data_IF_021593919002
#
_entry.id   IF_021593919002
#
_cell.length_a   1.000
_cell.length_b   1.000
_cell.length_c   1.000
_cell.angle_alpha   90.00
_cell.angle_beta   90.00
_cell.angle_gamma   90.00
#
_symmetry.space_group_name_H-M   'P 1'
#
loop_
_entity.id
_entity.type
_entity.pdbx_description
1 polymer ?
#
# COMPACT_ATOMS: atom_id res chain seq x y z
N UNK A 1 19.62 -14.02 3.29
CA UNK A 1 18.05 -14.40 3.25
C UNK A 1 17.10 -13.74 2.14
N UNK A 2 16.39 -14.29 1.14
CA UNK A 2 15.62 -13.68 -0.15
C UNK A 2 14.35 -13.53 0.49
N UNK A 3 13.85 -12.26 -0.60
CA UNK A 3 12.44 -11.79 -0.45
C UNK A 3 11.81 -12.27 -1.45
N UNK A 4 10.39 -12.76 -1.35
CA UNK A 4 9.72 -13.55 -2.78
C UNK A 4 8.81 -11.93 -3.14
N UNK A 5 8.96 -11.31 -4.47
CA UNK A 5 8.15 -10.23 -4.74
C UNK A 5 7.52 -10.68 -5.82
N UNK A 6 6.20 -9.93 -6.06
CA UNK A 6 5.72 -9.94 -7.48
C UNK A 6 5.72 -9.18 -8.31
N UNK A 7 6.31 -9.08 -9.41
CA UNK A 7 6.55 -8.51 -10.70
C UNK A 7 5.37 -8.56 -11.58
N UNK A 8 5.53 -7.06 -11.97
CA UNK A 8 4.81 -7.25 -13.05
C UNK A 8 5.55 -6.96 -14.62
N UNK A 9 5.00 -8.24 -15.24
CA UNK A 9 6.59 -8.11 -16.46
C UNK A 9 6.01 -7.92 -17.48
N UNK A 10 4.63 -7.62 -18.02
CA UNK A 10 3.94 -7.19 -18.10
C UNK A 10 2.23 -6.26 -18.57
N UNK A 11 2.31 -5.05 -18.73
CA UNK A 11 1.17 -4.04 -18.63
C UNK A 11 0.26 -4.65 -20.05
N UNK A 12 -0.82 -3.64 -19.52
CA UNK A 12 -1.95 -3.42 -20.56
C UNK A 12 -3.13 -4.47 -20.25
N UNK A 13 -3.99 -4.90 -21.62
CA UNK A 13 -4.90 -5.47 -21.64
C UNK A 13 -4.83 -6.78 -21.02
N UNK A 14 -3.60 -7.34 -21.49
CA UNK A 14 -3.19 -8.84 -20.88
C UNK A 14 -2.31 -8.81 -20.34
N UNK A 15 -2.08 -8.59 -18.54
CA UNK A 15 -1.19 -7.94 -17.61
C UNK A 15 -0.31 -9.49 -17.83
N UNK A 16 0.82 -9.48 -17.53
CA UNK A 16 1.52 -11.29 -16.63
C UNK A 16 2.40 -10.73 -15.54
N UNK A 17 2.45 -11.40 -14.75
CA UNK A 17 3.21 -11.58 -13.52
C UNK A 17 4.53 -12.49 -13.72
N UNK A 18 5.45 -12.30 -12.69
CA UNK A 18 6.29 -13.55 -12.01
C UNK A 18 6.84 -13.10 -10.84
N UNK A 19 6.79 -14.25 -9.99
CA UNK A 19 7.40 -14.23 -8.45
C UNK A 19 8.79 -14.44 -8.41
N UNK A 20 9.32 -13.16 -8.16
CA UNK A 20 11.06 -13.72 -8.07
C UNK A 20 11.55 -13.39 -6.75
N UNK A 21 12.60 -14.00 -6.69
CA UNK A 21 13.31 -13.98 -5.10
C UNK A 21 14.75 -12.46 -5.82
N UNK A 22 14.72 -12.21 -4.42
CA UNK A 22 15.56 -10.85 -4.37
C UNK A 22 16.33 -10.39 -3.02
N UNK A 23 17.48 -10.22 -3.14
CA UNK A 23 17.79 -10.46 -1.77
C UNK A 23 17.19 -9.15 -1.01
N UNK A 24 17.49 -9.56 -0.09
CA UNK A 24 16.97 -8.16 1.55
C UNK A 24 17.69 -7.57 1.00
N UNK A 25 17.30 -6.09 0.78
CA UNK A 25 17.77 -4.67 1.17
C UNK A 25 18.32 -3.96 2.08
N UNK A 26 18.90 -3.38 2.75
CA UNK A 26 19.44 -2.81 4.27
C UNK A 26 19.10 -1.61 3.92
N UNK A 27 18.06 -0.99 4.99
CA UNK A 27 17.81 0.41 4.86
C UNK A 27 18.47 1.50 4.74
N UNK A 28 18.69 2.44 4.21
CA UNK A 28 19.75 3.86 4.51
C UNK A 28 18.78 4.68 4.73
N UNK A 29 19.53 5.68 5.49
CA UNK A 29 18.96 6.86 5.89
C UNK A 29 17.65 7.02 6.51
N UNK A 30 16.78 7.60 5.72
CA UNK A 30 14.97 7.20 6.41
C UNK A 30 14.31 6.57 6.42
N UNK A 31 14.91 5.17 5.22
CA UNK A 31 14.46 3.57 4.93
C UNK A 31 14.09 2.97 6.25
N UNK A 32 13.25 2.58 5.99
CA UNK A 32 12.44 1.22 6.89
C UNK A 32 12.05 -0.14 6.00
N UNK A 33 12.76 -1.18 6.31
CA UNK A 33 12.58 -2.34 5.83
C UNK A 33 10.64 -2.62 6.82
N UNK A 34 10.33 -3.18 6.01
CA UNK A 34 8.59 -3.99 6.61
C UNK A 34 8.56 -5.66 6.16
N UNK A 35 8.60 -6.24 6.85
CA UNK A 35 8.24 -7.42 6.74
C UNK A 35 6.69 -7.30 6.68
N UNK A 36 5.82 -7.80 5.20
CA UNK A 36 4.73 -7.38 5.10
C UNK A 36 3.81 -8.50 6.09
N UNK A 37 2.57 -8.35 6.29
CA UNK A 37 2.28 -9.56 6.87
C UNK A 37 0.59 -9.57 6.40
N UNK A 38 0.32 -8.09 5.64
CA UNK A 38 -0.93 -8.41 4.63
C UNK A 38 -0.94 -7.41 3.59
N UNK A 39 -1.90 -7.23 3.03
CA UNK A 39 -1.73 -6.91 1.54
C UNK A 39 -3.27 -6.70 1.30
N UNK A 40 -3.59 -5.41 0.80
CA UNK A 40 -5.03 -4.66 0.42
C UNK A 40 -5.17 -5.03 -0.91
N UNK A 41 -6.15 -5.72 -1.45
CA UNK A 41 -6.14 -5.64 -2.88
C UNK A 41 -6.95 -4.21 -3.48
N UNK A 42 -7.09 -3.64 -4.18
CA UNK A 42 -7.57 -2.46 -4.95
C UNK A 42 -7.92 -2.82 -5.76
N UNK A 43 -9.18 -1.76 -6.75
CA UNK A 43 -9.30 -1.55 -7.99
C UNK A 43 -7.78 -0.34 -8.54
N UNK A 44 -7.37 0.08 -7.78
CA UNK A 44 -6.35 0.84 -8.25
C UNK A 44 -4.96 -0.51 -9.02
N UNK A 45 -5.18 -1.35 -8.06
CA UNK A 45 -3.83 -2.19 -8.54
C UNK A 45 -4.35 -2.81 -10.10
N UNK A 46 -5.53 -2.77 -10.05
CA UNK A 46 -6.25 -3.39 -11.39
C UNK A 46 -5.79 -2.22 -12.71
N UNK A 47 -6.28 -1.37 -12.22
CA UNK A 47 -5.56 0.01 -13.48
C UNK A 47 -4.69 -0.04 -13.51
N UNK A 48 -3.96 0.14 -12.41
CA UNK A 48 -2.25 0.47 -12.38
C UNK A 48 -2.06 -0.77 -13.59
N UNK A 49 -1.87 -1.86 -13.68
CA UNK A 49 -1.62 -3.20 -14.34
C UNK A 49 -2.20 -2.71 -16.20
N UNK A 50 -3.61 -2.30 -16.13
CA UNK A 50 -3.94 -2.07 -17.75
C UNK A 50 -3.57 -0.93 -17.82
N UNK A 51 -2.16 0.32 -17.19
CA UNK A 51 -2.31 1.53 -17.92
C UNK A 51 -2.95 2.20 -17.61
N UNK A 52 -4.08 2.56 -17.43
CA UNK A 52 -5.36 3.13 -17.19
C UNK A 52 -5.31 3.67 -15.78
N UNK A 53 -4.53 3.33 -14.68
CA UNK A 53 -3.65 4.73 -13.55
C UNK A 53 -3.32 5.58 -13.76
N UNK A 54 -3.42 6.70 -12.69
CA UNK A 54 -2.66 7.91 -13.31
C UNK A 54 -0.88 7.51 -12.92
N UNK A 55 -0.64 6.84 -11.80
CA UNK A 55 0.78 6.54 -12.32
C UNK A 55 0.43 5.57 -13.29
N UNK A 56 1.69 5.01 -14.04
CA UNK A 56 1.89 4.32 -15.06
C UNK A 56 2.52 3.31 -14.63
N UNK A 57 2.97 1.88 -14.93
CA UNK A 57 3.87 0.86 -14.70
C UNK A 57 5.10 1.32 -15.70
N UNK A 58 6.21 0.90 -14.65
CA UNK A 58 7.24 0.75 -15.27
C UNK A 58 7.40 -0.93 -15.98
N UNK A 59 8.55 -1.11 -16.85
CA UNK A 59 9.02 -2.37 -17.52
C UNK A 59 9.53 -3.22 -16.09
N UNK A 60 8.83 -4.48 -15.70
CA UNK A 60 9.34 -5.21 -14.73
C UNK A 60 9.08 -4.70 -13.39
N UNK A 61 8.00 -3.84 -13.00
CA UNK A 61 8.00 -3.60 -11.85
C UNK A 61 7.50 -4.16 -10.77
N UNK A 62 7.53 -3.91 -9.25
CA UNK A 62 6.93 -4.12 -8.08
C UNK A 62 5.35 -3.48 -8.65
N UNK A 63 4.14 -4.48 -8.02
CA UNK A 63 3.24 -3.87 -7.37
C UNK A 63 2.59 -3.46 -6.40
N UNK A 64 1.29 -3.48 -5.79
CA UNK A 64 0.63 -3.22 -4.63
C UNK A 64 0.66 -1.71 -3.90
N UNK A 65 -0.56 -0.87 -3.73
CA UNK A 65 -0.61 0.22 -3.18
C UNK A 65 -0.87 -0.04 -1.76
N UNK A 66 -1.31 -0.97 -1.33
CA UNK A 66 -1.40 -0.86 0.03
C UNK A 66 -1.40 -2.24 1.13
N UNK A 67 -0.85 -2.14 2.13
CA UNK A 67 -0.32 -3.53 2.96
C UNK A 67 -0.12 -2.76 3.91
N UNK A 68 0.14 -3.99 5.60
CA UNK A 68 1.01 -3.87 6.65
C UNK A 68 1.73 -4.72 7.14
N UNK A 69 2.53 -4.06 7.75
CA UNK A 69 3.73 -5.48 8.50
C UNK A 69 3.97 -5.16 9.75
N UNK A 70 5.24 -5.51 9.72
CA UNK A 70 6.05 -5.61 10.85
C UNK A 70 7.74 -4.96 10.86
N UNK A 71 7.85 -3.73 11.21
CA UNK A 71 9.33 -3.38 11.13
C UNK A 71 10.72 -4.10 11.47
N UNK A 72 11.20 -4.13 10.14
CA UNK A 72 12.32 -5.58 10.75
C UNK A 72 13.97 -4.98 10.63
N UNK A 73 14.11 -4.03 10.15
CA UNK A 73 15.32 -2.97 10.03
C UNK A 73 15.05 -1.56 9.32
N UNK A 74 15.99 -0.52 10.01
CA UNK A 74 15.74 0.86 10.11
C UNK A 74 17.34 1.24 9.73
N UNK A 75 16.53 2.78 8.91
CA UNK A 75 18.09 3.16 8.48
C UNK A 75 18.00 4.15 9.77
N UNK A 76 19.60 4.87 10.41
CA UNK A 76 19.50 5.84 11.29
C UNK A 76 19.11 7.26 11.65
N UNK A 77 17.71 7.73 10.39
CA UNK A 77 17.17 8.40 10.27
C UNK A 77 15.71 8.05 10.67
N UNK A 78 15.16 6.74 10.61
CA UNK A 78 14.12 6.52 10.65
C UNK A 78 13.21 6.59 11.87
N UNK A 79 11.87 6.86 11.67
CA UNK A 79 10.77 6.98 12.56
C UNK A 79 10.55 6.25 13.67
N UNK A 80 10.60 4.91 12.79
CA UNK A 80 9.88 4.37 13.67
C UNK A 80 11.27 3.03 13.76
N UNK A 81 10.92 2.05 14.80
CA UNK A 81 11.55 0.98 15.57
C UNK A 81 11.56 -0.33 15.05
N UNK A 82 12.69 -1.09 15.05
CA UNK A 82 12.65 -2.77 14.51
C UNK A 82 11.41 -3.16 15.66
N UNK A 83 10.02 -3.93 15.44
CA UNK A 83 9.21 -4.56 16.05
C UNK A 83 7.77 -3.84 15.96
N UNK A 84 7.96 -2.91 15.33
CA UNK A 84 6.48 -1.36 15.40
C UNK A 84 6.03 -2.29 14.33
N UNK A 85 4.36 -2.21 14.46
CA UNK A 85 3.62 -2.61 13.72
C UNK A 85 2.84 -1.32 12.92
N UNK A 86 3.02 -1.41 11.66
CA UNK A 86 2.95 -0.29 10.71
C UNK A 86 1.70 -0.26 9.30
N UNK A 87 1.17 0.46 9.17
CA UNK A 87 0.43 0.63 7.74
C UNK A 87 1.01 1.46 6.67
N UNK A 88 0.53 0.92 5.32
CA UNK A 88 1.30 1.89 4.31
C UNK A 88 0.39 3.23 4.30
N UNK A 89 0.71 4.17 3.88
CA UNK A 89 0.38 5.50 3.41
C UNK A 89 -0.62 5.20 1.97
N UNK A 90 -1.64 4.31 1.12
CA UNK A 90 -1.42 4.47 -0.01
C UNK A 90 -1.06 5.68 -0.77
N UNK A 91 -1.81 6.29 -0.56
CA UNK A 91 -1.37 7.84 -1.40
C UNK A 91 0.01 8.55 -1.55
N UNK A 92 1.13 8.14 -0.94
CA UNK A 92 2.53 8.05 -0.78
C UNK A 92 3.13 7.00 -1.26
N UNK A 93 2.89 6.11 -1.71
CA UNK A 93 3.42 4.80 -2.19
C UNK A 93 3.44 5.23 -3.93
N UNK A 94 4.68 4.71 -4.36
CA UNK A 94 5.07 4.44 -5.67
C UNK A 94 5.19 3.13 -6.11
N UNK A 95 4.18 2.70 -6.42
CA UNK A 95 3.74 1.06 -6.41
C UNK A 95 5.10 0.65 -7.53
N UNK A 96 5.42 1.09 -8.91
CA UNK A 96 6.29 0.56 -9.60
C UNK A 96 7.39 0.52 -9.11
N UNK A 97 8.15 1.30 -7.93
CA UNK A 97 9.46 1.02 -7.01
C UNK A 97 9.16 0.34 -5.38
N UNK A 98 8.25 0.47 -4.82
CA UNK A 98 8.08 0.32 -3.48
C UNK A 98 6.73 -0.89 -3.32
N UNK A 99 6.15 -0.82 -4.71
CA UNK A 99 4.94 -2.23 -4.57
C UNK A 99 5.40 -3.03 -3.14
N UNK A 100 4.18 -3.16 -2.70
CA UNK A 100 3.87 -4.17 -1.60
C UNK A 100 3.86 -5.46 -1.52
N UNK A 101 3.52 -5.78 -2.71
CA UNK A 101 3.22 -7.44 -3.40
C UNK A 101 4.31 -8.38 -2.91
N UNK A 102 4.88 -8.54 -1.52
CA UNK A 102 5.90 -8.77 -1.54
C UNK A 102 6.45 -9.45 -0.09
N UNK A 103 7.20 -10.36 0.45
CA UNK A 103 7.64 -10.76 1.68
C UNK A 103 7.89 -9.53 2.40
N UNK A 104 8.73 -8.68 1.43
CA UNK A 104 9.74 -7.32 2.33
C UNK A 104 9.60 -6.26 1.37
N UNK A 105 9.12 -5.13 1.96
CA UNK A 105 9.86 -3.67 0.69
C UNK A 105 10.14 -3.04 2.02
N UNK A 106 10.99 -1.75 1.01
CA UNK A 106 11.46 -0.23 1.43
C UNK A 106 10.43 0.87 1.33
N UNK A 107 10.35 1.59 2.46
CA UNK A 107 9.56 2.54 2.74
C UNK A 107 10.01 3.82 3.41
N UNK A 108 9.74 5.14 3.08
CA UNK A 108 10.83 6.14 3.96
C UNK A 108 9.28 6.20 5.45
N UNK A 109 9.44 7.10 6.71
CA UNK A 109 9.19 7.26 7.63
C UNK A 109 7.73 7.85 7.34
N UNK A 110 7.99 8.59 6.06
CA UNK A 110 6.54 9.51 5.64
C UNK A 110 6.09 8.85 4.98
N UNK A 111 5.72 7.62 4.59
CA UNK A 111 5.09 6.81 3.87
C UNK A 111 4.51 5.58 4.90
N UNK A 112 4.60 5.70 5.72
CA UNK A 112 4.26 4.46 7.03
C UNK A 112 3.36 5.00 8.32
N UNK A 113 2.65 4.43 8.59
CA UNK A 113 1.62 4.90 9.35
C UNK A 113 1.16 3.91 10.61
N UNK A 114 1.58 4.35 12.09
CA UNK A 114 0.99 2.97 13.23
C UNK A 114 0.37 2.61 12.99
N UNK A 115 0.09 1.22 13.17
CA UNK A 115 -1.00 0.10 12.63
C UNK A 115 -1.58 -0.07 14.13
N UNK A 116 -2.67 0.25 14.37
CA UNK A 116 -3.27 0.32 15.87
C UNK A 116 -3.50 -1.38 16.24
N UNK A 117 -3.33 -1.41 17.48
CA UNK A 117 -3.36 -2.62 18.23
C UNK A 117 -4.40 -3.78 18.16
N UNK A 118 -5.52 -2.87 18.56
CA UNK A 118 -6.82 -3.30 17.96
C UNK A 118 -7.30 -3.83 16.82
N UNK A 119 -6.61 -3.40 15.93
CA UNK A 119 -6.72 -4.20 14.08
C UNK A 119 -6.32 -5.10 14.10
N UNK A 120 -6.63 -6.56 14.34
CA UNK A 120 -6.25 -7.55 13.10
C UNK A 120 -5.40 -7.70 12.28
N UNK A 121 -4.47 -8.29 11.73
CA UNK A 121 -3.05 -8.01 10.99
C UNK A 121 -3.89 -7.98 9.55
N UNK A 122 -4.69 -9.15 9.51
CA UNK A 122 -5.31 -9.52 7.75
C UNK A 122 -6.37 -7.82 7.58
N UNK A 123 -6.76 -7.05 8.65
CA UNK A 123 -7.24 -5.78 8.44
C UNK A 123 -6.75 -4.89 8.44
N UNK A 124 -5.70 -4.67 8.88
CA UNK A 124 -4.68 -3.19 8.97
C UNK A 124 -4.17 -3.42 7.54
N UNK A 125 -4.07 -4.48 6.75
CA UNK A 125 -3.65 -4.30 5.21
C UNK A 125 -4.78 -3.60 4.51
N UNK A 126 -5.61 -3.83 4.32
CA UNK A 126 -6.84 -3.29 3.62
C UNK A 126 -7.73 -2.22 4.06
N UNK A 127 -7.39 -1.30 4.89
CA UNK A 127 -8.24 -0.89 5.49
C UNK A 127 -8.27 0.71 5.23
N UNK A 128 -6.45 1.22 4.97
CA UNK A 128 -6.40 2.31 4.18
C UNK A 128 -6.71 2.90 3.08
N UNK A 129 -6.75 2.29 2.08
CA UNK A 129 -6.80 2.84 0.99
C UNK A 129 -8.90 3.14 0.63
N UNK A 130 -9.31 2.14 1.18
CA UNK A 130 -11.04 2.15 1.42
C UNK A 130 -11.71 3.57 2.46
N UNK A 131 -11.25 3.68 3.33
CA UNK A 131 -11.13 5.04 4.45
C UNK A 131 -10.75 6.47 4.06
N UNK A 132 -9.45 6.40 3.50
CA UNK A 132 -9.14 7.27 3.10
C UNK A 132 -9.75 8.21 1.50
N UNK A 133 -9.96 7.16 0.76
CA UNK A 133 -10.53 7.71 -0.35
C UNK A 133 -12.28 7.78 -0.30
N UNK A 134 -12.71 7.39 1.05
CA UNK A 134 -14.28 7.76 2.06
C UNK A 134 -14.03 9.54 2.45
N UNK A 135 -13.08 9.41 3.64
CA UNK A 135 -12.70 10.65 3.77
C UNK A 135 -12.67 11.81 3.10
N UNK A 136 -11.69 11.96 2.14
CA UNK A 136 -11.06 12.60 1.19
C UNK A 136 -12.07 13.29 0.32
N UNK A 137 -12.82 12.20 -0.23
CA UNK A 137 -14.34 12.40 -1.25
C UNK A 137 -15.24 13.34 -0.24
N UNK A 138 -15.41 12.47 0.73
CA UNK A 138 -16.66 13.29 2.04
C UNK A 138 -16.49 14.32 2.50
N UNK A 139 -15.30 14.16 3.31
CA UNK A 139 -15.00 15.43 4.52
C UNK A 139 -13.66 16.59 3.85
N UNK A 140 -12.85 16.32 3.04
CA UNK A 140 -11.91 16.90 2.49
C UNK A 140 -12.45 17.87 1.28
N UNK A 141 -12.71 16.75 0.19
CA UNK A 141 -13.25 17.26 -1.05
C UNK A 141 -14.47 17.76 -0.97
N UNK A 142 -15.39 17.35 -0.43
CA UNK A 142 -17.02 17.09 -0.07
C UNK A 142 -17.17 18.43 0.81
N UNK A 143 -16.40 18.51 2.08
CA UNK A 143 -16.57 19.40 2.96
C UNK A 143 -18.50 19.07 3.92
N UNK A 144 -18.28 18.03 4.00
CA UNK A 144 -19.61 16.92 4.29
C UNK A 144 -19.33 18.14 6.16
N UNK A 145 -20.69 18.14 6.64
CA UNK A 145 -20.96 19.06 7.86
C UNK A 145 -22.21 17.69 8.64
N UNK A 146 -21.65 18.19 10.19
CA UNK A 146 -22.95 17.40 10.97
C UNK A 146 -24.44 17.67 10.43
N UNK A 147 -24.90 16.88 10.20
CA UNK A 147 -26.28 16.60 10.04
C UNK A 147 -26.57 16.34 8.53
N UNK A 148 -25.69 16.90 7.66
CA UNK A 148 -26.01 16.73 6.57
C UNK A 148 -26.29 14.95 6.20
N UNK A 149 -26.97 14.88 4.85
CA UNK A 149 -27.43 13.48 4.15
C UNK A 149 -26.50 13.20 3.39
N UNK A 150 -26.06 12.19 2.83
CA UNK A 150 -25.04 11.68 2.07
C UNK A 150 -26.30 10.23 1.09
N UNK A 151 -26.06 10.91 -0.19
CA UNK A 151 -26.50 9.79 -1.07
C UNK A 151 -24.56 8.39 -1.50
N UNK A 152 -24.59 7.65 -1.29
CA UNK A 152 -23.54 6.65 -1.78
C UNK A 152 -24.36 5.65 -2.53
N UNK A 153 -23.31 5.77 -4.29
CA UNK A 153 -23.57 5.25 -5.19
C UNK A 153 -23.02 3.96 -4.72
N UNK A 154 -22.71 2.89 -5.62
CA UNK A 154 -21.90 1.53 -5.34
C UNK A 154 -21.81 1.18 -3.98
N UNK A 155 -22.70 1.50 -2.91
CA UNK A 155 -22.51 1.00 -1.49
C UNK A 155 -22.11 -0.14 -1.39
N UNK A 156 -22.15 -1.01 -1.98
CA UNK A 156 -21.37 -2.40 -1.95
C UNK A 156 -19.49 -2.47 -2.52
N UNK A 157 -19.78 -1.71 -2.44
CA UNK A 157 -17.82 -1.29 -2.99
C UNK A 157 -17.11 -1.20 -1.44
N UNK A 158 -16.11 -1.73 -1.50
CA UNK A 158 -14.52 -1.30 -0.62
C UNK A 158 -15.07 -0.04 0.12
N UNK A 159 -15.20 0.94 -1.08
CA UNK A 159 -15.31 2.30 -0.55
C UNK A 159 -17.00 3.00 0.31
N UNK A 160 -17.64 1.95 -0.34
CA UNK A 160 -19.19 2.13 0.17
C UNK A 160 -19.17 2.17 1.28
N UNK A 161 -18.59 0.85 1.83
CA UNK A 161 -19.27 0.34 2.94
C UNK A 161 -18.53 0.82 3.93
#
# INVERSE_FOLDING_TARGET
MASRVLILTSSGSSPSFELQETPLETPLEDQIRVRITSIGLNRADLLFQQERYFEKPTPNCRIGFEGAGIVEATGPQAQFKIGDRVALCPMLIEASTQGCMADHALFKSAQLIDSPASLPDAITGAVWMSYLTAWGGMIDAGGLRPNETVLITAASSSVGT
#
